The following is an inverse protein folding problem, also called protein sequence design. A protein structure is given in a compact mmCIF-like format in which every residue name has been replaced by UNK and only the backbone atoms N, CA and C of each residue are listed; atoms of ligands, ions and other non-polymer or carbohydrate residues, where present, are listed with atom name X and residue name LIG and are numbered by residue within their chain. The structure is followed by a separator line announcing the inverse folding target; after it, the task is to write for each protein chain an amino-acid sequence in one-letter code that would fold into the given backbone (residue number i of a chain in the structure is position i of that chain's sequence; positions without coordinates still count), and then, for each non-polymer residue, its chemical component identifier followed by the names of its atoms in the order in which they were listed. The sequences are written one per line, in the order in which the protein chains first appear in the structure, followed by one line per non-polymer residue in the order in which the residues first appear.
data_IF_816448834830
#
_entry.id   IF_816448834830
#
_cell.length_a   1.000
_cell.length_b   1.000
_cell.length_c   1.000
_cell.angle_alpha   90.00
_cell.angle_beta   90.00
_cell.angle_gamma   90.00
#
_symmetry.space_group_name_H-M   'P 1'
#
loop_
_entity.id
_entity.type
_entity.pdbx_description
1 polymer ?
#
# COMPACT_ATOMS: atom_id res chain seq x y z
N UNK A 1 26.27 36.36 2.55
CA UNK A 1 26.13 34.82 3.43
C UNK A 1 27.17 34.08 2.81
N UNK A 2 27.62 33.19 4.40
CA UNK A 2 28.80 32.40 3.80
C UNK A 2 28.16 30.81 3.54
N UNK A 3 29.31 30.45 2.82
CA UNK A 3 28.79 29.22 1.36
C UNK A 3 28.06 28.28 2.21
N UNK A 4 28.55 27.76 3.55
CA UNK A 4 27.59 26.72 4.54
C UNK A 4 25.73 27.40 4.24
N UNK A 5 25.86 28.61 4.43
CA UNK A 5 24.74 28.77 4.86
C UNK A 5 23.63 28.47 3.66
N UNK A 6 24.02 28.96 2.85
CA UNK A 6 23.66 29.22 1.27
C UNK A 6 23.21 27.11 0.81
N UNK A 7 24.88 26.44 1.69
CA UNK A 7 23.98 24.87 1.12
C UNK A 7 23.25 24.62 1.77
N UNK A 8 23.02 24.98 3.34
CA UNK A 8 21.74 24.55 4.31
C UNK A 8 20.48 24.82 3.67
N UNK A 9 20.29 26.48 2.83
CA UNK A 9 18.84 27.00 2.31
C UNK A 9 18.97 25.88 1.07
N UNK A 10 19.84 25.68 0.48
CA UNK A 10 20.00 24.39 -1.02
C UNK A 10 19.09 23.21 -0.52
N UNK A 11 19.74 22.88 0.61
CA UNK A 11 19.38 21.09 0.80
C UNK A 11 17.53 21.41 1.66
N UNK A 12 17.25 22.56 2.68
CA UNK A 12 15.94 22.69 2.77
C UNK A 12 15.20 22.84 1.86
N UNK A 13 15.26 23.52 0.70
CA UNK A 13 14.47 23.76 -0.20
C UNK A 13 14.35 22.51 -1.14
N UNK A 14 15.39 21.78 -1.03
CA UNK A 14 15.68 20.39 -1.46
C UNK A 14 14.38 19.20 -0.87
N UNK A 15 14.40 19.64 0.04
CA UNK A 15 14.01 18.48 1.34
C UNK A 15 12.47 18.84 1.88
N UNK A 16 11.73 20.25 1.37
CA UNK A 16 10.64 20.71 1.41
C UNK A 16 9.63 20.12 0.38
N UNK A 17 10.56 20.64 -1.12
CA UNK A 17 10.45 19.88 -2.30
C UNK A 17 10.31 18.47 -2.35
N UNK A 18 10.86 17.51 -2.22
CA UNK A 18 10.72 16.49 -1.88
C UNK A 18 9.58 15.63 -0.77
N UNK A 19 9.38 16.29 0.40
CA UNK A 19 8.73 16.44 1.02
C UNK A 19 7.00 16.42 0.67
N UNK A 20 7.12 17.30 0.30
CA UNK A 20 5.70 17.63 -0.43
C UNK A 20 5.49 16.80 -1.64
N UNK A 21 6.30 16.52 -2.28
CA UNK A 21 6.18 15.50 -3.42
C UNK A 21 5.66 14.24 -2.65
N UNK A 22 6.21 13.68 -1.78
CA UNK A 22 6.03 12.24 -0.78
C UNK A 22 3.86 12.25 -0.31
N UNK A 23 4.40 14.03 0.24
CA UNK A 23 2.60 13.71 1.08
C UNK A 23 1.71 13.82 -0.03
N UNK A 24 1.72 14.34 -1.43
CA UNK A 24 1.24 14.92 -1.72
C UNK A 24 -0.18 13.83 -2.17
N UNK A 25 -1.70 13.91 -2.29
CA UNK A 25 -2.14 12.55 -2.27
C UNK A 25 -2.09 12.15 -3.87
N UNK A 26 -1.40 11.12 -3.85
CA UNK A 26 -1.32 10.35 -4.49
C UNK A 26 -2.20 9.21 -5.22
N UNK A 27 -2.45 8.72 -5.80
CA UNK A 27 -3.62 7.68 -6.30
C UNK A 27 -2.74 6.08 -6.27
N UNK A 28 -3.28 5.39 -5.81
CA UNK A 28 -2.66 4.11 -5.19
C UNK A 28 -2.07 3.66 -6.31
N UNK A 29 -2.33 3.90 -7.50
CA UNK A 29 -1.48 2.83 -8.61
C UNK A 29 -0.08 3.91 -9.36
N UNK A 30 -0.24 5.10 -8.79
CA UNK A 30 0.99 5.90 -9.22
C UNK A 30 2.05 6.13 -8.15
N UNK A 31 1.14 5.75 -6.99
CA UNK A 31 2.50 5.39 -5.63
C UNK A 31 3.06 4.42 -5.20
N UNK A 32 2.32 3.09 -6.16
CA UNK A 32 2.92 1.67 -6.05
C UNK A 32 3.92 2.05 -7.58
N UNK A 33 3.66 2.62 -8.25
CA UNK A 33 4.80 2.69 -9.89
C UNK A 33 5.74 3.32 -9.17
N UNK A 34 5.62 4.14 -8.70
CA UNK A 34 6.52 5.13 -7.88
C UNK A 34 7.47 4.82 -6.96
N UNK A 35 7.16 4.25 -6.12
CA UNK A 35 7.63 3.80 -5.14
C UNK A 35 8.61 2.13 -5.58
N UNK A 36 7.98 1.53 -6.42
CA UNK A 36 8.37 -0.03 -6.87
C UNK A 36 9.57 0.96 -7.86
N UNK A 37 9.92 1.58 -8.63
CA UNK A 37 10.71 2.54 -9.41
C UNK A 37 11.43 2.66 -7.57
N UNK A 38 11.29 3.24 -7.02
CA UNK A 38 12.20 3.87 -5.70
C UNK A 38 12.84 2.34 -5.28
N UNK A 39 12.13 1.27 -4.73
CA UNK A 39 12.06 -0.03 -4.05
C UNK A 39 13.20 -0.97 -4.99
N UNK A 40 12.99 -1.17 -6.26
CA UNK A 40 13.82 -1.88 -7.16
C UNK A 40 15.30 -1.41 -6.88
N UNK A 41 15.48 -0.24 -7.53
CA UNK A 41 16.64 0.98 -7.14
C UNK A 41 17.41 0.41 -6.34
N UNK A 42 19.05 0.11 -6.45
CA UNK A 42 19.75 0.71 -5.41
C UNK A 42 19.84 1.64 -4.99
N UNK A 43 19.84 2.94 -5.81
CA UNK A 43 19.34 4.76 -5.11
C UNK A 43 18.88 4.62 -4.00
N UNK A 44 17.68 3.69 -3.86
CA UNK A 44 16.89 4.15 -2.26
C UNK A 44 17.66 3.98 -1.33
N UNK A 45 18.52 2.82 -1.37
CA UNK A 45 19.16 2.65 -0.09
C UNK A 45 20.63 3.18 -0.14
N UNK A 46 21.11 3.68 -1.26
CA UNK A 46 21.97 5.01 -1.06
C UNK A 46 21.42 5.93 -0.51
N UNK A 47 20.67 6.60 -1.04
CA UNK A 47 19.42 7.96 -1.04
C UNK A 47 19.52 7.81 0.54
N UNK A 48 19.00 6.74 1.18
CA UNK A 48 18.48 6.39 2.75
C UNK A 48 20.40 6.67 3.77
N UNK A 49 21.11 6.25 3.01
CA UNK A 49 22.62 6.63 3.57
C UNK A 49 22.89 7.96 3.44
N UNK A 50 22.71 8.52 2.41
CA UNK A 50 23.07 10.26 1.69
C UNK A 50 22.11 10.85 2.75
N UNK A 51 20.77 10.64 3.25
CA UNK A 51 20.18 11.30 3.94
C UNK A 51 20.45 11.21 5.42
N UNK A 52 21.00 10.10 5.78
CA UNK A 52 21.76 9.64 7.61
C UNK A 52 23.00 10.84 7.37
N UNK A 53 23.42 10.45 6.14
CA UNK A 53 24.87 11.57 6.28
C UNK A 53 24.98 12.70 6.36
N UNK A 54 24.07 13.24 5.59
CA UNK A 54 23.25 14.79 5.63
C UNK A 54 22.80 15.40 7.00
N UNK A 55 22.29 14.66 7.36
CA UNK A 55 21.56 14.95 9.08
C UNK A 55 22.94 15.06 9.70
N UNK A 56 23.39 14.55 9.75
CA UNK A 56 25.04 14.66 11.16
C UNK A 56 25.53 15.50 10.30
N UNK A 57 25.48 15.99 9.56
CA UNK A 57 26.41 17.27 8.94
C UNK A 57 25.31 18.39 9.28
N UNK A 58 24.09 18.72 8.80
CA UNK A 58 22.83 19.61 9.40
C UNK A 58 23.29 19.47 10.91
N UNK A 59 23.01 18.62 11.74
CA UNK A 59 23.34 18.35 12.99
C UNK A 59 24.55 19.21 13.62
N UNK A 60 25.91 18.84 13.35
CA UNK A 60 26.79 19.49 13.51
C UNK A 60 26.65 20.77 13.08
N UNK A 61 26.28 21.70 11.83
CA UNK A 61 26.34 23.13 11.57
C UNK A 61 25.40 23.77 12.87
N UNK A 62 24.11 22.89 12.86
CA UNK A 62 23.15 23.60 13.47
C UNK A 62 23.93 23.86 15.61
N UNK A 63 24.43 22.84 16.08
CA UNK A 63 25.15 22.94 17.51
C UNK A 63 26.31 24.02 17.02
N UNK A 64 27.18 24.45 15.68
CA UNK A 64 28.11 25.55 15.58
C UNK A 64 27.01 26.50 15.74
N UNK A 65 25.67 26.45 15.34
CA UNK A 65 24.75 27.81 15.08
C UNK A 65 24.23 28.29 16.27
N UNK A 66 23.94 27.23 17.21
CA UNK A 66 23.83 27.42 18.46
C UNK A 66 24.78 28.23 19.47
N UNK A 67 25.94 27.09 19.12
CA UNK A 67 27.06 27.98 20.28
C UNK A 67 27.76 29.09 19.93
N UNK A 68 27.81 29.96 18.34
CA UNK A 68 27.76 30.82 18.33
C UNK A 68 27.16 32.08 18.17
N UNK A 69 25.01 31.52 18.45
CA UNK A 69 24.52 32.26 18.84
C UNK A 69 24.55 32.75 20.28
N UNK A 70 24.89 31.86 21.14
CA UNK A 70 24.76 31.90 22.65
C UNK A 70 26.06 32.23 23.40
N UNK A 71 27.03 32.19 22.71
CA UNK A 71 28.29 32.96 22.53
C UNK A 71 28.00 34.64 22.43
N UNK A 72 27.31 35.34 21.29
CA UNK A 72 26.99 36.66 20.94
C UNK A 72 25.81 37.26 22.09
N UNK A 73 24.91 36.39 22.42
CA UNK A 73 23.93 36.73 23.50
C UNK A 73 24.59 36.64 25.13
N UNK A 74 25.51 36.24 25.05
CA UNK A 74 26.70 36.56 26.69
C UNK A 74 27.35 37.64 25.84
N UNK A 75 28.24 37.48 25.00
CA UNK A 75 28.84 38.72 24.43
C UNK A 75 28.25 40.22 24.92
N UNK A 76 26.82 40.50 24.45
CA UNK A 76 25.75 41.40 24.70
C UNK A 76 25.22 41.64 25.92
N UNK A 77 25.30 40.37 26.60
CA UNK A 77 24.75 40.59 28.53
C UNK A 77 25.88 41.25 28.96
N UNK A 78 26.94 40.55 28.58
CA UNK A 78 28.18 41.41 29.88
C UNK A 78 28.64 42.81 28.80
N UNK A 79 28.48 42.75 27.82
CA UNK A 79 28.59 44.85 27.18
C UNK A 79 27.47 45.58 28.12
N UNK A 80 26.00 45.10 28.17
CA UNK A 80 25.22 45.59 28.78
C UNK A 80 25.18 46.14 30.23
N UNK A 81 26.19 45.07 30.81
CA UNK A 81 26.89 45.17 32.65
C UNK A 81 27.80 46.34 32.65
N UNK A 82 28.73 46.76 31.60
CA UNK A 82 29.79 47.35 31.36
C UNK A 82 29.07 48.69 30.80
N UNK A 83 27.85 49.34 31.70
CA UNK A 83 27.00 50.56 30.97
C UNK A 83 28.39 52.11 31.24
N UNK A 84 30.12 52.04 30.97
CA UNK A 84 30.78 53.14 31.05
C UNK A 84 31.01 53.82 29.86
N UNK A 85 31.06 52.89 28.67
CA UNK A 85 31.15 53.67 27.37
C UNK A 85 29.84 52.62 25.93
N UNK A 86 28.69 52.74 26.38
CA UNK A 86 28.11 52.41 25.44
C UNK A 86 27.89 53.04 23.78
N UNK A 87 28.83 52.81 23.21
CA UNK A 87 29.26 53.52 22.21
C UNK A 87 27.87 53.27 20.80
N UNK A 88 27.15 54.53 20.98
CA UNK A 88 25.82 54.02 20.11
C UNK A 88 26.66 53.02 18.89
N UNK A 89 27.59 53.20 18.11
CA UNK A 89 27.95 52.48 16.70
C UNK A 89 28.24 50.81 17.43
N UNK A 90 28.72 50.55 18.81
CA UNK A 90 28.73 49.57 19.32
C UNK A 90 27.50 48.73 19.68
N UNK A 91 26.40 49.33 19.75
CA UNK A 91 24.57 48.70 19.96
C UNK A 91 24.27 48.21 18.79
N UNK A 92 24.78 49.28 17.61
CA UNK A 92 23.86 48.87 16.14
C UNK A 92 24.92 47.23 15.79
N UNK A 93 26.10 47.38 15.94
CA UNK A 93 27.05 46.64 15.10
C UNK A 93 26.59 44.97 16.15
N UNK A 94 26.38 45.25 17.01
CA UNK A 94 25.85 43.82 17.89
C UNK A 94 24.54 43.48 17.62
N UNK A 95 23.96 44.66 17.53
CA UNK A 95 22.21 44.09 16.93
C UNK A 95 22.29 43.32 15.80
N UNK A 96 23.11 43.47 14.64
CA UNK A 96 23.28 43.23 13.51
C UNK A 96 23.43 41.36 13.65
N UNK A 97 24.94 41.71 14.52
CA UNK A 97 25.48 40.44 14.77
C UNK A 97 24.42 39.37 15.20
N UNK A 98 23.76 39.63 16.32
CA UNK A 98 22.33 38.90 16.85
C UNK A 98 21.22 38.25 15.55
N UNK A 99 20.90 39.30 15.04
CA UNK A 99 19.84 38.96 13.88
C UNK A 99 20.54 38.05 12.94
N UNK A 100 21.77 38.01 12.98
CA UNK A 100 22.52 37.00 11.46
C UNK A 100 22.45 35.85 12.54
N UNK A 101 23.03 35.66 13.33
CA UNK A 101 23.07 34.46 14.69
C UNK A 101 21.75 33.72 14.58
N UNK A 102 20.87 34.80 14.57
CA UNK A 102 19.05 34.14 15.00
C UNK A 102 18.68 33.08 13.65
N UNK A 103 19.11 34.06 12.76
CA UNK A 103 18.33 33.57 11.31
C UNK A 103 19.05 32.12 10.98
N UNK A 104 20.74 32.00 11.09
CA UNK A 104 21.17 31.21 10.54
C UNK A 104 20.93 30.21 11.42
N UNK A 105 20.55 30.23 12.80
CA UNK A 105 19.70 29.42 13.69
C UNK A 105 18.66 28.40 12.92
N UNK A 106 17.81 29.64 12.83
CA UNK A 106 16.57 29.39 12.45
C UNK A 106 16.52 28.22 11.07
N UNK A 107 17.44 28.59 10.43
CA UNK A 107 18.14 28.04 9.31
C UNK A 107 17.78 26.65 9.33
N UNK A 108 18.99 26.52 10.08
CA UNK A 108 20.04 25.67 10.58
C UNK A 108 18.74 24.88 11.65
N UNK A 109 18.00 24.99 12.38
CA UNK A 109 17.35 24.21 13.14
C UNK A 109 15.93 23.94 12.40
N UNK A 110 15.42 24.48 10.88
CA UNK A 110 14.09 24.31 10.39
C UNK A 110 14.72 22.96 9.56
N UNK A 111 15.96 22.98 8.68
CA UNK A 111 16.58 22.09 8.17
C UNK A 111 16.89 20.83 9.09
N UNK A 112 17.27 20.97 9.93
CA UNK A 112 17.31 19.53 10.64
C UNK A 112 15.99 18.79 11.29
N UNK A 113 15.05 19.68 11.57
CA UNK A 113 13.59 19.39 11.94
C UNK A 113 12.90 18.78 10.64
N UNK A 114 13.00 19.24 9.32
CA UNK A 114 12.39 18.66 7.97
C UNK A 114 13.11 17.34 7.91
N UNK A 115 14.72 17.30 7.78
CA UNK A 115 15.00 16.09 7.67
C UNK A 115 14.92 14.89 8.86
N UNK A 116 14.41 15.28 10.03
CA UNK A 116 14.02 14.06 11.05
C UNK A 116 12.61 13.25 10.47
N UNK A 117 11.95 14.33 10.14
CA UNK A 117 9.95 14.11 9.48
C UNK A 117 10.28 13.57 8.30
N UNK A 118 11.34 14.08 7.29
CA UNK A 118 11.34 13.73 6.10
C UNK A 118 11.38 11.69 6.24
N UNK A 119 12.61 11.04 7.45
CA UNK A 119 13.03 10.02 7.40
C UNK A 119 11.89 9.12 7.75
N UNK A 120 10.99 9.95 9.13
CA UNK A 120 9.91 9.09 9.60
C UNK A 120 8.64 8.93 8.48
N UNK A 121 8.50 10.01 7.99
CA UNK A 121 7.02 9.86 6.77
C UNK A 121 7.44 9.04 5.59
N UNK A 122 8.90 9.01 5.19
CA UNK A 122 9.51 7.71 4.14
C UNK A 122 8.99 6.29 4.61
N UNK A 123 9.13 6.20 6.06
CA UNK A 123 9.39 4.69 6.82
C UNK A 123 7.47 4.90 6.82
N UNK A 124 6.74 5.44 7.18
CA UNK A 124 5.26 4.97 7.45
C UNK A 124 5.16 4.97 5.92
N UNK A 125 5.06 5.85 4.98
CA UNK A 125 4.55 5.34 3.20
C UNK A 125 4.96 4.14 3.45
N UNK A 126 6.41 3.08 3.01
CA UNK A 126 6.57 1.95 2.76
C UNK A 126 6.00 1.50 3.36
N UNK A 127 5.45 1.42 4.98
CA UNK A 127 4.96 -0.05 5.88
C UNK A 127 3.29 0.95 5.25
N UNK A 128 3.14 1.58 4.99
CA UNK A 128 1.54 1.65 3.84
C UNK A 128 1.06 0.78 3.34
N UNK A 129 2.33 1.55 2.31
CA UNK A 129 2.30 0.42 0.69
C UNK A 129 2.43 -0.83 0.99
N UNK A 130 3.28 -1.63 1.59
CA UNK A 130 3.45 -2.94 2.20
C UNK A 130 1.95 -3.87 3.11
N UNK A 131 1.36 -2.43 3.72
CA UNK A 131 -0.07 -3.50 4.60
C UNK A 131 -0.82 -3.18 3.32
N UNK A 132 -1.02 -2.01 2.21
CA UNK A 132 -1.76 -2.18 1.61
C UNK A 132 -2.14 -3.49 0.27
N UNK A 133 -0.67 -2.97 0.29
CA UNK A 133 -0.30 -4.83 -0.76
C UNK A 133 -0.81 -5.85 -0.12
N UNK A 134 -0.62 -6.32 0.97
CA UNK A 134 -1.17 -7.54 1.38
C UNK A 134 -2.65 -7.34 2.13
N UNK A 135 -3.10 -6.45 2.18
CA UNK A 135 -4.54 -6.27 1.89
C UNK A 135 -5.03 -6.29 0.69
N UNK A 136 -4.79 -6.29 -0.39
CA UNK A 136 -5.42 -6.45 -1.46
C UNK A 136 -5.17 -7.77 -2.29
N UNK A 137 -3.78 -8.65 -1.65
CA UNK A 137 -3.84 -9.65 -2.10
C UNK A 137 -4.66 -10.52 -1.02
N UNK A 138 -5.00 -10.57 -0.06
CA UNK A 138 -5.50 -11.04 0.98
C UNK A 138 -6.94 -10.76 0.18
N UNK A 139 -7.61 -9.97 -0.28
CA UNK A 139 -9.00 -9.50 -0.51
C UNK A 139 -9.16 -10.50 -2.21
N UNK A 140 -7.94 -10.56 -3.15
CA UNK A 140 -7.79 -11.62 -3.91
C UNK A 140 -8.49 -13.12 -3.39
N UNK A 141 -6.92 -13.00 -3.04
CA UNK A 141 -7.61 -14.68 -1.81
C UNK A 141 -8.81 -14.92 -1.64
N UNK A 142 -8.91 -14.27 -1.30
CA UNK A 142 -10.50 -14.50 -0.29
C UNK A 142 -11.73 -13.91 -1.03
N UNK A 143 -11.66 -13.16 -2.36
CA UNK A 143 -12.56 -13.44 -3.91
C UNK A 143 -12.34 -14.44 -4.50
N UNK A 144 -11.23 -15.26 -4.89
CA UNK A 144 -11.27 -16.46 -4.78
C UNK A 144 -11.23 -17.44 -4.50
N UNK A 145 -11.23 -17.77 -3.26
CA UNK A 145 -11.80 -18.37 -2.25
C UNK A 145 -13.05 -18.83 -1.95
N UNK A 146 -13.86 -17.16 -1.66
CA UNK A 146 -15.55 -17.43 -2.04
C UNK A 146 -15.73 -17.63 -3.07
N UNK A 147 -15.42 -18.06 -3.88
CA UNK A 147 -15.62 -19.02 -4.90
C UNK A 147 -17.20 -19.48 -5.67
N UNK A 148 -18.02 -18.15 -5.75
CA UNK A 148 -19.55 -17.85 -5.73
C UNK A 148 -19.54 -17.39 -7.44
N UNK A 149 -18.57 -17.66 -8.10
CA UNK A 149 -18.59 -17.63 -9.57
C UNK A 149 -18.17 -19.04 -10.45
N UNK A 150 -16.62 -19.76 -9.93
CA UNK A 150 -16.55 -20.81 -10.31
C UNK A 150 -17.18 -21.90 -9.82
N UNK A 151 -17.75 -22.10 -8.55
CA UNK A 151 -18.41 -23.17 -8.18
C UNK A 151 -20.02 -23.28 -8.36
N UNK A 152 -20.35 -21.53 -8.98
CA UNK A 152 -21.77 -21.40 -8.65
C UNK A 152 -22.23 -22.13 -10.33
N UNK A 153 -20.52 -21.71 -11.40
CA UNK A 153 -21.25 -22.32 -12.39
C UNK A 153 -21.35 -23.58 -13.15
N UNK A 154 -19.71 -24.73 -11.99
CA UNK A 154 -20.01 -25.44 -11.63
C UNK A 154 -21.32 -26.19 -11.04
N UNK A 155 -21.66 -25.77 -10.36
CA UNK A 155 -23.55 -26.26 -9.86
C UNK A 155 -24.18 -26.44 -10.89
N UNK A 156 -24.41 -24.97 -11.90
CA UNK A 156 -25.38 -24.91 -12.67
C UNK A 156 -25.16 -25.73 -14.04
N UNK A 157 -24.05 -26.03 -14.36
CA UNK A 157 -23.75 -27.19 -15.05
C UNK A 157 -23.94 -28.93 -14.95
N UNK A 158 -23.96 -28.98 -13.21
CA UNK A 158 -24.10 -30.56 -12.54
C UNK A 158 -25.47 -30.08 -12.58
N UNK A 159 -26.05 -29.12 -11.90
CA UNK A 159 -27.75 -29.09 -12.22
C UNK A 159 -28.53 -29.71 -12.91
N UNK A 160 -28.33 -28.97 -14.73
CA UNK A 160 -28.60 -29.47 -16.00
C UNK A 160 -27.71 -30.71 -16.47
N UNK A 161 -27.02 -31.25 -16.34
CA UNK A 161 -26.54 -32.57 -16.23
C UNK A 161 -27.61 -33.56 -15.49
N UNK A 162 -27.67 -33.17 -14.30
CA UNK A 162 -29.11 -34.10 -13.44
C UNK A 162 -30.25 -33.75 -13.96
N UNK A 163 -30.85 -32.78 -14.15
CA UNK A 163 -32.17 -33.08 -14.94
C UNK A 163 -32.30 -33.45 -16.16
N UNK A 164 -31.18 -33.22 -17.16
CA UNK A 164 -31.09 -33.97 -18.64
C UNK A 164 -30.84 -35.60 -18.03
N UNK A 165 -30.30 -36.52 -17.03
CA UNK A 165 -30.09 -37.86 -16.83
C UNK A 165 -31.66 -37.93 -16.42
N UNK A 166 -32.17 -37.25 -15.35
CA UNK A 166 -33.63 -37.30 -15.08
C UNK A 166 -34.62 -37.39 -16.12
N UNK A 167 -34.71 -36.80 -17.15
CA UNK A 167 -35.47 -37.11 -18.02
C UNK A 167 -35.35 -38.07 -19.35
N UNK A 168 -34.55 -38.19 -19.08
CA UNK A 168 -33.58 -39.49 -19.95
C UNK A 168 -34.14 -41.08 -19.46
N UNK A 169 -34.21 -40.85 -17.61
CA UNK A 169 -34.26 -41.98 -17.36
C UNK A 169 -36.15 -42.33 -17.07
N UNK A 170 -36.55 -41.31 -17.37
CA UNK A 170 -37.95 -41.08 -17.37
C UNK A 170 -38.68 -41.93 -18.79
N UNK A 171 -37.38 -41.57 -19.97
CA UNK A 171 -37.92 -41.64 -21.06
C UNK A 171 -37.42 -43.19 -21.15
N UNK A 172 -36.32 -43.95 -20.40
CA UNK A 172 -36.05 -45.27 -20.42
C UNK A 172 -37.03 -46.04 -19.94
N UNK A 173 -37.78 -45.58 -18.49
CA UNK A 173 -38.92 -45.58 -18.02
C UNK A 173 -39.94 -46.12 -18.78
N UNK A 174 -40.44 -45.13 -19.61
CA UNK A 174 -41.40 -45.02 -20.27
C UNK A 174 -41.77 -46.16 -21.36
N UNK A 175 -40.48 -46.41 -22.06
CA UNK A 175 -39.74 -47.32 -23.43
C UNK A 175 -39.86 -48.71 -22.49
N UNK A 176 -39.06 -48.49 -21.44
CA UNK A 176 -39.56 -49.85 -20.62
C UNK A 176 -40.73 -50.57 -20.48
N UNK A 177 -41.96 -49.93 -20.18
CA UNK A 177 -42.76 -49.92 -19.33
C UNK A 177 -44.06 -50.06 -20.94
N UNK A 178 -43.36 -49.59 -22.05
CA UNK A 178 -44.68 -49.98 -23.40
C UNK A 178 -43.83 -51.23 -24.10
N UNK A 179 -42.19 -51.30 -23.49
CA UNK A 179 -41.80 -52.69 -24.23
C UNK A 179 -42.33 -53.82 -23.31
N UNK A 180 -42.88 -53.49 -21.97
CA UNK A 180 -43.67 -55.17 -21.34
C UNK A 180 -44.53 -54.96 -21.81
N UNK A 181 -45.51 -54.11 -22.06
CA UNK A 181 -47.28 -54.18 -22.48
C UNK A 181 -47.07 -54.81 -23.56
N UNK A 182 -45.99 -54.33 -24.85
CA UNK A 182 -45.88 -55.04 -26.43
C UNK A 182 -45.57 -56.72 -26.23
N UNK A 183 -44.51 -56.86 -25.07
CA UNK A 183 -44.36 -58.47 -24.90
C UNK A 183 -45.44 -59.34 -24.78
N UNK A 184 -46.17 -58.49 -23.36
CA UNK A 184 -47.13 -59.83 -22.74
C UNK A 184 -48.40 -59.44 -24.05
N UNK A 185 -48.81 -58.70 -24.59
CA UNK A 185 -49.90 -58.85 -26.09
C UNK A 185 -48.90 -60.12 -26.87
N UNK A 186 -47.44 -59.45 -27.41
CA UNK A 186 -47.04 -61.02 -28.25
C UNK A 186 -47.50 -62.18 -27.69
N UNK A 187 -46.92 -61.98 -26.45
CA UNK A 187 -46.78 -63.40 -25.80
C UNK A 187 -48.58 -63.92 -25.44
N UNK A 188 -49.27 -63.05 -25.21
CA UNK A 188 -50.65 -63.46 -25.38
C UNK A 188 -51.27 -64.13 -26.55
N UNK A 189 -50.87 -63.31 -27.79
CA UNK A 189 -51.20 -63.68 -29.53
C UNK A 189 -50.61 -64.44 -29.57
N UNK A 190 -49.22 -65.41 -29.13
CA UNK A 190 -48.74 -65.82 -29.72
C UNK A 190 -48.90 -67.59 -28.92
N UNK A 191 -49.19 -67.07 -27.42
CA UNK A 191 -50.05 -68.23 -26.82
C UNK A 191 -51.55 -69.01 -27.47
N UNK A 192 -52.32 -68.09 -27.59
CA UNK A 192 -53.39 -68.45 -28.75
C UNK A 192 -53.30 -68.71 -30.03
N UNK A 193 -51.91 -68.26 -30.40
CA UNK A 193 -51.84 -68.73 -32.16
C UNK A 193 -51.08 -70.01 -32.31
N UNK A 194 -50.41 -70.43 -31.10
CA UNK A 194 -49.89 -71.64 -30.88
C UNK A 194 -50.36 -72.85 -30.08
N UNK A 195 -51.98 -72.48 -29.69
CA UNK A 195 -52.86 -73.49 -28.67
C UNK A 195 -52.39 -74.00 -28.24
N UNK A 196 -51.15 -73.59 -26.79
CA UNK A 196 -50.96 -73.84 -25.49
C UNK A 196 -51.74 -72.95 -24.64
N UNK A 197 -53.13 -73.24 -24.23
CA UNK A 197 -54.09 -72.97 -23.29
C UNK A 197 -53.88 -73.59 -21.96
N UNK A 198 -52.57 -73.42 -21.42
CA UNK A 198 -52.11 -73.86 -19.51
C UNK A 198 -53.88 -72.96 -18.89
N UNK A 199 -54.09 -74.24 -18.72
CA UNK A 199 -55.26 -73.53 -17.63
C UNK A 199 -55.02 -73.81 -16.15
N UNK A 200 -54.84 -72.18 -15.72
CA UNK A 200 -54.03 -72.38 -13.89
C UNK A 200 -54.82 -72.18 -13.15
N UNK A 201 -56.04 -73.18 -13.41
CA UNK A 201 -56.45 -73.29 -12.91
C UNK A 201 -56.72 -74.61 -12.24
N UNK A 202 -55.96 -75.51 -12.70
CA UNK A 202 -55.56 -76.88 -12.31
C UNK A 202 -53.78 -77.16 -11.95
N UNK A 203 -53.16 -76.35 -11.47
CA UNK A 203 -51.26 -76.50 -11.69
C UNK A 203 -51.32 -75.97 -10.07
#
# INVERSE_FOLDING_TARGET
MTLYYTLCFGLLMSEIALFTTIIAPMPFSLRKKMFHFLSENPVVAKVQYALKITFIFVAVLFVDALQRMVRIAQEGAAAKAKQDMADVRTETNYAARRFYAQRNLYLTGSTLFLSLILSRVFYIILDFIQVQESYSALQHKTAKQSGANGEAEELRKRVQELEAKERDFETLKKQAGQQNVEYNRLADEHNKASGNVSDKKAD
#
